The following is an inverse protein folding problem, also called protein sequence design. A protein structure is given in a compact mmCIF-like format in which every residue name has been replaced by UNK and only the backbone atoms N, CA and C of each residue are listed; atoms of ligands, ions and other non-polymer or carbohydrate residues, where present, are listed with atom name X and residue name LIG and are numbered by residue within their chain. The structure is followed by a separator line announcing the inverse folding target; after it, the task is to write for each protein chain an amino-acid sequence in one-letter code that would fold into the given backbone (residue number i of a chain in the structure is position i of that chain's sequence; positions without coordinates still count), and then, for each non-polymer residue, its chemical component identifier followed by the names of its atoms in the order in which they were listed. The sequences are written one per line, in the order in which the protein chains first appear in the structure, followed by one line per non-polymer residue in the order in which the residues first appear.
data_IF_322563351944
#
_entry.id   IF_322563351944
#
_cell.length_a   1.000
_cell.length_b   1.000
_cell.length_c   1.000
_cell.angle_alpha   90.00
_cell.angle_beta   90.00
_cell.angle_gamma   90.00
#
_symmetry.space_group_name_H-M   'P 1'
#
loop_
_entity.id
_entity.type
_entity.pdbx_description
1 polymer ?
#
# COMPACT_ATOMS: atom_id res chain seq x y z
N UNK A 1 -20.20 16.64 32.78
CA UNK A 1 -20.68 16.65 31.39
C UNK A 1 -19.59 16.81 30.49
N UNK A 2 -18.47 17.43 30.42
CA UNK A 2 -17.57 17.81 29.23
C UNK A 2 -17.38 16.59 28.93
N UNK A 3 -16.46 15.34 29.67
CA UNK A 3 -15.51 14.87 29.41
C UNK A 3 -16.05 13.65 28.62
N UNK A 4 -17.40 13.56 28.59
CA UNK A 4 -18.14 12.45 27.40
C UNK A 4 -18.55 13.72 26.16
N UNK A 5 -18.61 14.48 26.04
CA UNK A 5 -19.20 15.59 24.88
C UNK A 5 -17.53 15.32 23.57
N UNK A 6 -16.39 15.69 24.63
CA UNK A 6 -15.14 15.46 24.00
C UNK A 6 -14.93 14.60 23.47
N UNK A 7 -15.16 13.52 24.84
CA UNK A 7 -14.80 11.94 23.73
C UNK A 7 -16.00 11.40 23.01
N UNK A 8 -17.07 11.69 22.62
CA UNK A 8 -18.11 11.95 21.22
C UNK A 8 -17.42 12.44 20.25
N UNK A 9 -17.07 13.88 20.30
CA UNK A 9 -16.42 14.38 19.24
C UNK A 9 -14.81 14.04 18.54
N UNK A 10 -14.17 13.41 19.56
CA UNK A 10 -12.87 12.23 19.32
C UNK A 10 -13.23 11.04 18.72
N UNK A 11 -14.38 10.53 18.98
CA UNK A 11 -14.72 9.08 18.24
C UNK A 11 -15.30 10.03 16.59
N UNK A 12 -15.64 11.00 16.45
CA UNK A 12 -16.23 11.69 15.33
C UNK A 12 -15.28 11.79 14.28
N UNK A 13 -14.12 12.27 15.43
CA UNK A 13 -12.59 12.73 14.37
C UNK A 13 -12.33 11.62 13.45
N UNK A 14 -12.19 11.01 14.61
CA UNK A 14 -11.42 8.94 14.13
C UNK A 14 -12.00 8.67 12.88
N UNK A 15 -13.47 8.68 12.85
CA UNK A 15 -14.30 8.34 12.04
C UNK A 15 -13.64 8.56 10.95
N UNK A 16 -14.12 10.06 10.71
CA UNK A 16 -14.23 10.66 9.70
C UNK A 16 -12.60 11.00 8.89
N UNK A 17 -11.52 10.82 9.69
CA UNK A 17 -10.06 10.23 9.81
C UNK A 17 -9.90 9.02 9.21
N UNK A 18 -10.56 7.87 9.76
CA UNK A 18 -10.27 6.42 9.06
C UNK A 18 -10.81 6.83 7.60
N UNK A 19 -11.78 7.10 7.07
CA UNK A 19 -12.67 7.26 5.82
C UNK A 19 -11.45 8.16 4.83
N UNK A 20 -10.78 9.05 4.99
CA UNK A 20 -10.05 10.05 4.20
C UNK A 20 -9.01 9.31 4.07
N UNK A 21 -8.40 8.11 4.65
CA UNK A 21 -7.28 6.85 4.46
C UNK A 21 -7.59 5.78 3.67
N UNK A 22 -9.27 5.54 3.42
CA UNK A 22 -9.78 4.58 2.54
C UNK A 22 -9.41 4.56 1.27
N UNK A 23 -9.01 5.40 0.79
CA UNK A 23 -9.38 5.33 -0.68
C UNK A 23 -7.79 6.40 -1.40
N UNK A 24 -7.25 6.41 -2.22
CA UNK A 24 -6.39 6.93 -3.06
C UNK A 24 -6.70 6.84 -4.32
N UNK A 25 -6.39 7.91 -5.33
CA UNK A 25 -6.61 8.33 -6.96
C UNK A 25 -5.60 8.58 -6.82
N UNK A 26 -5.51 9.03 -8.65
CA UNK A 26 -4.74 9.75 -9.25
C UNK A 26 -4.68 11.45 -8.61
N UNK A 27 -5.16 11.75 -8.45
CA UNK A 27 -5.42 13.51 -8.12
C UNK A 27 -4.47 13.65 -6.51
N UNK A 28 -5.63 12.65 -6.06
CA UNK A 28 -4.77 12.61 -4.26
C UNK A 28 -3.12 12.18 -3.97
N UNK A 29 -2.95 11.72 -5.05
CA UNK A 29 -1.22 11.49 -4.91
C UNK A 29 -0.58 12.48 -5.86
N UNK A 30 -0.71 13.26 -6.49
CA UNK A 30 -0.39 14.00 -7.22
C UNK A 30 -0.19 14.08 -8.65
N UNK A 31 -0.47 12.88 -9.12
CA UNK A 31 -0.53 12.68 -10.53
C UNK A 31 -1.22 13.65 -11.46
N UNK A 32 -1.07 14.06 -12.65
CA UNK A 32 -1.87 15.34 -13.22
C UNK A 32 -1.97 14.00 -14.84
N UNK A 33 -2.93 14.90 -15.46
CA UNK A 33 -3.14 14.16 -16.60
C UNK A 33 -2.13 13.80 -17.76
N UNK A 34 -1.04 14.82 -17.70
CA UNK A 34 0.41 14.64 -18.19
C UNK A 34 0.91 13.74 -18.09
N UNK A 35 0.79 13.36 -17.05
CA UNK A 35 1.71 12.06 -15.79
C UNK A 35 1.43 10.89 -15.83
N UNK A 36 0.17 10.54 -16.55
CA UNK A 36 -0.76 9.18 -16.96
C UNK A 36 0.28 8.21 -17.53
N UNK A 37 0.94 8.38 -18.35
CA UNK A 37 1.49 7.60 -19.09
C UNK A 37 2.49 6.70 -18.18
N UNK A 38 3.01 7.29 -16.83
CA UNK A 38 3.84 7.20 -16.49
C UNK A 38 3.26 5.75 -14.59
N UNK A 39 2.32 6.56 -14.74
CA UNK A 39 1.31 6.13 -13.56
C UNK A 39 1.26 4.71 -13.48
N UNK A 40 0.92 3.75 -12.66
CA UNK A 40 0.61 2.88 -12.54
C UNK A 40 -0.83 2.33 -12.99
N UNK A 41 -1.49 1.04 -13.07
CA UNK A 41 -2.36 0.83 -14.01
C UNK A 41 -3.72 1.02 -12.96
N UNK A 42 -4.93 1.69 -13.48
CA UNK A 42 -5.97 1.15 -12.55
C UNK A 42 -6.29 -0.04 -11.90
N UNK A 43 -5.64 -1.01 -12.24
CA UNK A 43 -5.83 -2.04 -11.72
C UNK A 43 -5.18 -2.31 -10.29
N UNK A 44 -3.77 -1.58 -10.05
CA UNK A 44 -2.94 -1.46 -8.94
C UNK A 44 -3.55 -0.34 -8.26
N UNK A 45 -4.47 1.01 -8.35
CA UNK A 45 -5.07 1.37 -7.88
C UNK A 45 -5.99 0.98 -6.61
N UNK A 46 -7.09 0.01 -7.96
CA UNK A 46 -8.09 -0.85 -7.32
C UNK A 46 -7.64 -2.07 -6.08
N UNK A 47 -6.46 -2.65 -6.52
CA UNK A 47 -5.83 -3.16 -5.98
C UNK A 47 -5.37 -3.33 -3.91
N UNK A 48 -4.54 -1.86 -4.17
CA UNK A 48 -4.71 -0.87 -2.95
C UNK A 48 -5.82 -0.36 -2.50
N UNK A 49 -6.90 0.15 -2.71
CA UNK A 49 -7.85 0.68 -2.31
C UNK A 49 -8.89 -0.41 -1.66
N UNK A 50 -8.85 -1.65 -1.92
CA UNK A 50 -9.44 -3.34 -1.64
C UNK A 50 -8.88 -3.14 -0.10
N UNK A 51 -7.65 -3.13 -0.06
CA UNK A 51 -6.85 -3.26 1.27
C UNK A 51 -7.27 -2.06 2.34
N UNK A 52 -7.21 -0.70 1.55
CA UNK A 52 -6.87 0.14 2.62
C UNK A 52 -8.65 0.01 3.13
N UNK A 53 -9.76 0.00 2.39
CA UNK A 53 -11.06 -0.02 2.59
C UNK A 53 -11.39 -1.21 3.77
N UNK A 54 -10.28 -2.48 3.75
CA UNK A 54 -10.53 -3.45 4.72
C UNK A 54 -10.56 -3.17 5.80
N UNK A 55 -9.22 -2.20 6.05
CA UNK A 55 -9.22 -1.68 7.43
C UNK A 55 -9.58 -1.02 7.91
N UNK A 56 -10.21 0.19 7.16
CA UNK A 56 -11.36 0.77 7.45
C UNK A 56 -12.38 0.62 7.62
N UNK A 57 -12.91 -0.48 7.35
CA UNK A 57 -14.24 -1.34 7.29
C UNK A 57 -14.07 -2.06 9.00
N UNK A 58 -12.55 -2.97 9.24
CA UNK A 58 -12.64 -2.62 10.58
C UNK A 58 -12.84 -1.70 11.76
N UNK A 59 -12.39 -0.28 11.38
CA UNK A 59 -11.98 0.29 12.43
C UNK A 59 -13.56 0.87 12.57
N UNK A 60 -14.62 1.49 11.52
CA UNK A 60 -15.26 1.42 11.77
C UNK A 60 -16.51 0.78 12.44
N UNK A 61 -16.24 -0.78 12.43
CA UNK A 61 -16.85 -1.74 12.84
C UNK A 61 -16.77 -1.36 14.76
N UNK A 62 -15.18 -1.11 14.87
CA UNK A 62 -15.00 -0.77 16.47
C UNK A 62 -15.46 0.19 17.05
N UNK A 63 -15.84 1.12 16.16
CA UNK A 63 -16.32 2.90 16.31
C UNK A 63 -17.56 2.46 16.58
N UNK A 64 -18.32 1.77 15.89
CA UNK A 64 -19.60 1.12 15.77
C UNK A 64 -19.75 0.75 17.58
N UNK A 65 -18.78 -0.49 17.40
CA UNK A 65 -19.27 -1.01 19.16
C UNK A 65 -18.93 -0.44 20.11
N UNK A 66 -18.29 0.70 20.43
CA UNK A 66 -18.07 1.50 21.30
C UNK A 66 -19.21 2.47 21.38
N UNK A 67 -19.77 2.60 20.15
CA UNK A 67 -20.86 3.77 20.24
C UNK A 67 -22.01 3.18 21.17
N UNK A 68 -22.20 1.74 20.84
CA UNK A 68 -23.20 0.92 21.54
C UNK A 68 -22.95 0.59 22.46
N UNK A 69 -22.02 0.29 22.80
CA UNK A 69 -21.46 0.50 24.51
C UNK A 69 -21.30 1.63 25.27
N UNK A 70 -21.52 2.48 24.79
CA UNK A 70 -21.59 3.77 25.41
C UNK A 70 -22.08 3.81 26.76
N UNK A 71 -23.31 3.68 26.76
CA UNK A 71 -24.23 3.97 28.18
C UNK A 71 -23.78 3.27 29.13
N UNK A 72 -23.25 2.00 29.34
CA UNK A 72 -23.08 0.89 29.82
C UNK A 72 -21.46 0.93 29.97
N UNK A 73 -20.56 1.70 29.94
CA UNK A 73 -19.34 1.83 30.12
C UNK A 73 -18.80 2.60 30.93
N UNK A 74 -17.96 2.54 31.76
CA UNK A 74 -16.96 3.25 32.55
C UNK A 74 -16.02 4.32 31.38
N UNK A 75 -16.10 5.45 32.33
CA UNK A 75 -15.15 6.57 31.31
C UNK A 75 -13.83 6.08 31.41
N UNK A 76 -13.32 5.17 31.94
CA UNK A 76 -11.98 4.50 32.14
C UNK A 76 -12.31 3.44 30.59
N UNK A 77 -12.97 2.93 29.97
CA UNK A 77 -13.27 1.49 29.88
C UNK A 77 -13.18 2.28 28.27
N UNK A 78 -13.86 3.53 28.28
CA UNK A 78 -14.49 4.41 26.72
C UNK A 78 -12.84 4.99 26.59
N UNK A 79 -12.19 5.72 27.52
CA UNK A 79 -11.00 6.07 27.04
C UNK A 79 -9.78 5.00 26.83
N UNK A 80 -9.93 4.05 27.10
CA UNK A 80 -8.76 2.57 26.85
C UNK A 80 -9.37 2.66 25.41
N UNK A 81 -10.64 1.81 24.99
CA UNK A 81 -11.24 1.42 23.70
C UNK A 81 -10.88 2.47 22.88
N UNK A 82 -10.86 3.66 23.04
CA UNK A 82 -10.82 5.23 22.47
C UNK A 82 -8.88 5.08 21.62
N UNK A 83 -8.30 4.76 22.84
CA UNK A 83 -6.77 4.66 22.64
C UNK A 83 -6.32 3.08 21.60
N UNK A 84 -6.95 2.45 21.96
CA UNK A 84 -6.82 1.13 20.50
C UNK A 84 -7.36 1.69 19.34
N UNK A 85 -8.31 2.36 19.11
CA UNK A 85 -9.38 2.45 17.90
C UNK A 85 -8.02 3.83 17.38
N UNK A 86 -7.46 4.81 18.50
CA UNK A 86 -6.55 5.83 17.82
C UNK A 86 -5.30 4.92 17.41
N UNK A 87 -4.37 3.88 17.71
CA UNK A 87 -3.26 3.23 17.58
C UNK A 87 -3.84 2.28 15.89
N UNK A 88 -4.95 1.70 15.72
CA UNK A 88 -5.65 1.70 14.30
C UNK A 88 -5.63 2.59 13.66
N UNK A 89 -6.06 3.54 13.67
CA UNK A 89 -6.27 4.93 13.02
C UNK A 89 -5.02 5.03 12.37
N UNK A 90 -3.69 5.27 13.13
CA UNK A 90 -2.27 5.03 12.85
C UNK A 90 -1.90 4.61 12.20
N UNK A 91 -2.09 2.64 12.37
CA UNK A 91 -1.56 2.00 11.72
C UNK A 91 -2.60 2.11 10.06
N UNK A 92 -3.87 2.67 9.81
CA UNK A 92 -4.13 3.09 8.60
C UNK A 92 -3.62 3.72 8.17
N UNK A 93 -3.13 4.41 8.94
CA UNK A 93 -2.05 5.43 8.06
C UNK A 93 -1.28 5.49 7.20
N UNK A 94 -0.07 4.59 8.31
CA UNK A 94 1.39 3.87 7.34
C UNK A 94 0.91 3.22 6.38
N UNK A 95 -0.72 2.43 6.21
CA UNK A 95 -0.46 1.47 5.18
C UNK A 95 -1.24 2.33 4.03
N UNK A 96 -1.74 3.53 4.62
CA UNK A 96 -2.16 4.41 3.22
C UNK A 96 -0.59 5.01 2.84
N UNK A 97 0.28 5.37 3.57
CA UNK A 97 1.15 6.03 3.33
C UNK A 97 1.83 5.45 2.28
N UNK A 98 2.27 4.02 2.43
CA UNK A 98 2.89 3.12 1.58
C UNK A 98 2.65 3.46 0.14
N UNK A 99 1.18 3.21 -0.30
CA UNK A 99 0.55 3.27 -1.50
C UNK A 99 1.06 4.66 -2.04
N UNK A 100 0.51 5.57 -0.89
CA UNK A 100 0.94 7.58 -1.64
C UNK A 100 2.42 7.32 -1.74
N UNK A 101 2.93 6.74 -0.67
CA UNK A 101 4.30 7.21 -1.49
C UNK A 101 4.82 6.54 -2.65
N UNK A 102 4.91 4.75 -3.53
CA UNK A 102 4.66 4.51 -4.19
C UNK A 102 4.07 5.01 -5.53
N UNK A 103 2.69 5.40 -5.33
CA UNK A 103 1.82 5.99 -6.37
C UNK A 103 2.61 7.27 -6.90
N UNK A 104 2.87 8.36 -5.76
CA UNK A 104 3.01 9.80 -5.68
C UNK A 104 4.52 10.13 -6.37
N UNK A 105 5.13 9.40 -6.61
CA UNK A 105 6.69 9.25 -6.94
C UNK A 105 6.14 9.57 -8.71
N UNK A 106 4.94 9.26 -9.46
CA UNK A 106 4.43 9.64 -10.67
C UNK A 106 4.50 11.02 -11.01
N UNK A 107 4.00 11.55 -9.81
CA UNK A 107 3.80 12.91 -10.29
C UNK A 107 4.68 13.63 -10.24
N UNK A 108 6.32 13.36 -10.18
CA UNK A 108 7.55 13.84 -10.07
C UNK A 108 8.61 13.70 -11.03
N UNK A 109 9.71 14.14 -11.13
CA UNK A 109 10.45 14.34 -12.24
C UNK A 109 11.45 12.91 -11.69
N UNK A 110 10.91 11.84 -11.00
CA UNK A 110 11.30 10.41 -10.96
C UNK A 110 10.40 9.85 -11.88
N UNK A 111 9.10 10.08 -12.46
CA UNK A 111 8.33 9.65 -13.41
C UNK A 111 8.63 8.93 -14.60
N UNK A 112 9.41 8.88 -15.32
CA UNK A 112 10.07 8.53 -16.29
C UNK A 112 10.78 7.91 -16.32
N UNK A 113 11.74 7.71 -15.20
CA UNK A 113 12.89 6.46 -14.96
C UNK A 113 12.35 5.38 -14.18
N UNK A 114 11.36 5.40 -13.30
CA UNK A 114 10.06 4.83 -12.63
C UNK A 114 9.43 4.07 -13.68
N UNK A 115 8.90 4.56 -14.33
CA UNK A 115 8.38 3.54 -16.07
C UNK A 115 9.08 2.67 -16.41
N UNK A 116 10.31 3.40 -16.92
CA UNK A 116 11.52 2.36 -17.49
C UNK A 116 11.78 1.30 -16.66
N UNK A 117 11.91 1.76 -15.30
CA UNK A 117 12.18 0.33 -14.12
C UNK A 117 10.80 -0.68 -14.71
N UNK A 118 10.09 -0.32 -14.45
CA UNK A 118 8.26 -0.68 -14.44
C UNK A 118 8.15 -1.22 -15.54
N UNK A 119 8.93 -1.24 -17.05
CA UNK A 119 9.06 -1.65 -18.67
C UNK A 119 10.13 -2.41 -18.23
N UNK A 120 11.18 -2.92 -17.66
CA UNK A 120 12.34 -3.96 -17.60
C UNK A 120 11.54 -5.11 -16.80
N UNK A 121 10.90 -4.45 -15.72
CA UNK A 121 9.88 -5.61 -14.84
C UNK A 121 8.91 -5.98 -15.89
N UNK A 122 7.95 -4.98 -16.88
CA UNK A 122 7.06 -5.85 -17.31
C UNK A 122 7.90 -7.17 -18.24
N UNK A 123 8.69 -6.60 -19.21
CA UNK A 123 9.40 -7.26 -20.06
C UNK A 123 10.13 -8.71 -19.64
N UNK A 124 10.44 -8.90 -18.44
CA UNK A 124 11.23 -10.07 -17.96
C UNK A 124 9.72 -11.04 -17.36
N UNK A 125 8.73 -10.45 -16.89
CA UNK A 125 7.35 -11.45 -16.92
C UNK A 125 7.04 -12.08 -18.01
N UNK A 126 6.88 -11.08 -18.87
CA UNK A 126 6.49 -11.11 -20.34
C UNK A 126 7.28 -12.25 -21.18
N UNK A 127 8.38 -12.61 -21.35
CA UNK A 127 9.20 -13.09 -21.69
C UNK A 127 9.14 -14.61 -20.70
N UNK A 128 8.90 -14.43 -19.79
CA UNK A 128 8.29 -16.10 -19.04
C UNK A 128 6.94 -16.47 -19.23
N UNK A 129 6.22 -15.24 -19.74
CA UNK A 129 4.66 -15.86 -19.98
C UNK A 129 5.20 -16.37 -22.08
N UNK A 130 5.29 -15.89 -22.28
CA UNK A 130 5.95 -16.49 -23.68
C UNK A 130 6.35 -17.51 -24.06
N UNK A 131 7.26 -18.00 -22.89
CA UNK A 131 8.12 -19.35 -23.05
C UNK A 131 7.17 -20.42 -22.31
N UNK A 132 6.62 -19.84 -20.98
CA UNK A 132 5.66 -21.35 -20.46
C UNK A 132 4.29 -20.45 -19.64
N UNK A 133 3.28 -20.42 -20.31
CA UNK A 133 2.23 -19.21 -20.52
C UNK A 133 1.29 -19.92 -19.17
N UNK A 134 1.39 -21.45 -19.00
CA UNK A 134 0.51 -21.91 -17.60
C UNK A 134 1.41 -22.13 -16.74
N UNK A 135 1.90 -21.72 -16.46
CA UNK A 135 3.24 -21.19 -14.99
C UNK A 135 2.30 -20.20 -13.99
N UNK A 136 1.69 -19.01 -15.08
CA UNK A 136 0.69 -17.87 -14.49
C UNK A 136 -0.69 -18.25 -14.32
N UNK A 137 -1.05 -18.58 -13.19
CA UNK A 137 -2.79 -18.86 -12.45
C UNK A 137 -3.05 -17.54 -12.85
N UNK A 138 -3.80 -16.94 -13.70
CA UNK A 138 -4.15 -15.72 -14.28
C UNK A 138 -3.53 -14.51 -14.10
N UNK A 139 -4.63 -13.30 -14.18
CA UNK A 139 -3.74 -12.13 -14.52
C UNK A 139 -3.33 -11.52 -13.24
N UNK A 140 -1.44 -11.48 -13.51
CA UNK A 140 -1.05 -10.54 -12.25
C UNK A 140 -0.89 -9.73 -12.12
N UNK A 141 -0.72 -8.72 -11.02
CA UNK A 141 -0.60 -7.33 -11.32
C UNK A 141 0.88 -7.22 -11.54
N UNK A 142 1.57 -6.23 -12.30
CA UNK A 142 3.31 -6.21 -12.34
C UNK A 142 3.59 -5.89 -11.44
N UNK A 143 5.25 -5.72 -10.79
CA UNK A 143 5.65 -4.54 -9.91
C UNK A 143 5.61 -3.44 -10.48
N UNK A 144 5.84 -2.87 -9.50
CA UNK A 144 5.59 -1.18 -9.34
C UNK A 144 6.75 -0.81 -8.71
N UNK A 145 7.88 0.05 -9.16
CA UNK A 145 8.76 0.35 -8.79
C UNK A 145 8.87 1.65 -7.97
N UNK A 146 9.81 2.04 -7.35
CA UNK A 146 9.63 3.43 -6.63
C UNK A 146 10.92 4.08 -5.72
N UNK A 147 11.55 5.07 -5.60
CA UNK A 147 12.97 5.45 -5.25
C UNK A 147 12.72 6.02 -3.48
N UNK A 148 13.48 5.36 -3.53
CA UNK A 148 13.98 5.61 -1.87
C UNK A 148 15.19 5.67 -1.35
N UNK A 149 15.40 6.29 -0.56
CA UNK A 149 17.00 6.51 0.15
C UNK A 149 17.74 4.86 0.66
N UNK A 150 18.56 4.26 0.30
CA UNK A 150 18.84 2.67 0.76
C UNK A 150 20.31 2.58 0.27
N UNK A 151 21.08 1.48 0.41
CA UNK A 151 22.43 0.93 -0.22
C UNK A 151 22.19 0.30 -1.03
N UNK A 152 20.82 -0.42 -0.96
CA UNK A 152 20.81 -1.78 -2.46
C UNK A 152 19.18 -1.36 -2.53
N UNK A 153 18.84 -1.89 -3.93
CA UNK A 153 17.14 -2.49 -4.40
C UNK A 153 16.70 -3.13 -3.26
N UNK A 154 15.66 -2.88 -3.04
CA UNK A 154 14.70 -4.49 -2.25
C UNK A 154 13.21 -4.89 -2.88
N UNK A 155 12.87 -5.61 -2.91
CA UNK A 155 11.26 -5.91 -3.07
C UNK A 155 10.56 -6.42 -1.87
N UNK A 156 9.67 -6.09 -1.79
CA UNK A 156 8.14 -6.44 -1.12
C UNK A 156 7.30 -7.08 -1.85
N UNK A 157 7.30 -8.45 -2.30
CA UNK A 157 6.74 -9.32 -2.93
C UNK A 157 5.35 -9.55 -2.30
N UNK A 158 4.67 -10.24 -3.30
CA UNK A 158 3.20 -10.33 -3.60
C UNK A 158 2.98 -11.11 -2.18
N UNK A 159 1.99 -11.17 -1.78
CA UNK A 159 1.29 -12.34 -0.80
C UNK A 159 1.84 -12.07 0.64
N UNK A 160 3.48 -10.90 0.63
CA UNK A 160 3.75 -11.22 1.94
C UNK A 160 2.83 -10.13 2.86
N UNK A 161 3.02 -10.79 3.86
CA UNK A 161 2.38 -9.76 4.77
C UNK A 161 3.42 -9.11 5.38
N UNK A 162 2.59 -7.83 5.08
CA UNK A 162 3.60 -6.32 5.88
C UNK A 162 3.28 -5.48 6.64
N UNK A 163 3.82 -5.50 7.98
CA UNK A 163 3.27 -5.05 9.61
C UNK A 163 2.77 -3.25 8.92
N UNK A 164 2.99 -2.66 7.65
CA UNK A 164 2.56 -1.27 7.30
C UNK A 164 1.03 -1.75 6.71
N UNK A 165 0.73 -3.00 6.43
CA UNK A 165 -0.45 -3.25 5.89
C UNK A 165 -1.23 -4.16 7.27
N UNK A 166 -0.91 -4.07 8.63
CA UNK A 166 -1.62 -4.67 9.54
C UNK A 166 -1.68 -6.13 9.18
N UNK A 167 -0.78 -6.72 8.84
CA UNK A 167 -0.54 -8.18 8.47
C UNK A 167 -1.35 -8.51 7.17
N UNK A 168 -1.95 -7.32 6.52
CA UNK A 168 -2.74 -7.98 5.27
C UNK A 168 -1.53 -8.40 4.35
N UNK A 169 -1.78 -8.91 3.60
CA UNK A 169 -1.06 -9.21 2.30
C UNK A 169 -0.69 -8.31 1.20
N UNK A 170 0.53 -7.87 0.34
CA UNK A 170 0.78 -7.03 -0.34
C UNK A 170 0.37 -7.56 -1.46
N UNK A 171 -0.62 -6.58 -2.03
CA UNK A 171 -1.54 -7.47 -3.51
C UNK A 171 -0.64 -7.08 -4.41
N UNK A 172 0.54 -6.63 -5.20
CA UNK A 172 1.13 -6.99 -6.33
C UNK A 172 3.02 -6.45 -5.48
N UNK A 173 3.79 -6.86 -6.42
CA UNK A 173 4.79 -6.57 -6.06
C UNK A 173 5.53 -5.02 -5.92
N UNK A 174 6.19 -4.57 -5.01
CA UNK A 174 6.56 -3.32 -5.02
C UNK A 174 8.23 -3.53 -4.59
N UNK A 175 9.23 -2.75 -6.15
CA UNK A 175 10.59 -2.57 -5.76
C UNK A 175 11.17 -1.34 -5.69
N UNK A 176 12.15 -1.15 -4.83
CA UNK A 176 12.62 -0.32 -4.31
C UNK A 176 13.84 0.36 -4.93
N UNK A 177 14.26 1.16 -5.23
CA UNK A 177 15.40 1.38 -5.74
C UNK A 177 15.73 2.80 -5.30
N UNK A 178 17.36 2.70 -5.07
CA UNK A 178 17.99 3.30 -4.98
C UNK A 178 17.76 4.85 -4.99
N UNK A 179 17.80 6.07 -5.32
CA UNK A 179 17.76 7.26 -5.96
C UNK A 179 19.63 7.85 -5.53
N UNK A 180 20.38 7.47 -4.89
CA UNK A 180 21.76 8.07 -4.78
C UNK A 180 22.39 7.10 -5.06
N UNK A 181 22.13 5.81 -6.07
CA UNK A 181 23.68 5.01 -6.44
C UNK A 181 23.69 5.05 -7.83
N UNK A 182 25.03 4.75 -8.24
CA UNK A 182 25.66 4.45 -9.53
C UNK A 182 24.92 3.43 -10.74
N UNK A 183 25.27 3.15 -11.48
CA UNK A 183 24.75 2.23 -13.06
C UNK A 183 24.80 0.71 -12.59
N UNK A 184 25.67 0.73 -11.57
CA UNK A 184 25.51 -0.76 -11.49
C UNK A 184 24.76 -2.18 -10.45
N UNK A 185 23.44 -0.69 -10.41
CA UNK A 185 22.41 -1.23 -9.61
C UNK A 185 21.66 -2.01 -10.70
N UNK A 186 21.42 -1.50 -11.86
CA UNK A 186 20.66 -2.29 -13.09
C UNK A 186 20.75 -4.09 -12.41
N UNK A 187 21.96 -4.73 -12.63
CA UNK A 187 22.19 -5.94 -11.97
C UNK A 187 21.30 -6.43 -10.82
N UNK A 188 21.38 -5.48 -9.61
CA UNK A 188 20.86 -6.07 -8.46
C UNK A 188 19.20 -5.79 -8.64
N UNK A 189 18.71 -4.84 -9.64
CA UNK A 189 17.16 -4.18 -9.80
C UNK A 189 16.65 -5.76 -10.35
N UNK A 190 17.49 -6.15 -11.29
CA UNK A 190 17.26 -7.50 -11.89
C UNK A 190 17.18 -8.67 -11.00
N UNK A 191 18.07 -8.97 -10.15
CA UNK A 191 17.71 -10.04 -8.85
C UNK A 191 16.49 -9.68 -8.57
N UNK A 192 16.25 -8.39 -8.01
CA UNK A 192 14.74 -7.86 -7.16
C UNK A 192 13.42 -8.70 -7.82
N UNK A 193 13.48 -8.77 -9.33
CA UNK A 193 12.59 -8.93 -10.47
C UNK A 193 12.40 -10.61 -10.28
N UNK A 194 13.68 -10.90 -10.21
CA UNK A 194 14.16 -12.69 -10.33
C UNK A 194 13.30 -12.78 -9.08
N UNK A 195 13.53 -12.31 -7.77
CA UNK A 195 12.95 -12.70 -6.77
C UNK A 195 11.28 -12.71 -6.31
N UNK A 196 10.61 -11.42 -7.38
CA UNK A 196 9.60 -11.44 -7.22
C UNK A 196 8.26 -12.84 -8.75
N UNK A 197 9.52 -12.86 -9.44
CA UNK A 197 9.43 -14.06 -10.06
C UNK A 197 9.16 -15.28 -9.61
N UNK A 198 10.09 -15.47 -8.81
CA UNK A 198 10.32 -17.05 -8.04
C UNK A 198 8.84 -17.02 -7.65
N UNK A 199 8.92 -16.30 -6.73
CA UNK A 199 7.48 -16.44 -5.41
C UNK A 199 6.12 -16.36 -6.32
N UNK A 200 6.14 -16.01 -7.82
CA UNK A 200 4.51 -15.71 -8.48
C UNK A 200 5.03 -17.13 -9.33
N UNK A 201 5.65 -17.83 -9.09
CA UNK A 201 5.75 -19.37 -10.00
C UNK A 201 6.11 -19.95 -8.95
N UNK A 202 6.10 -19.62 -7.49
CA UNK A 202 5.71 -20.68 -6.63
C UNK A 202 7.17 -21.81 -6.35
N UNK A 203 8.31 -21.17 -7.06
CA UNK A 203 9.74 -21.82 -6.86
C UNK A 203 9.56 -21.52 -5.39
N UNK A 204 9.81 -20.88 -4.37
CA UNK A 204 9.83 -20.40 -3.07
C UNK A 204 8.99 -20.93 -2.20
N UNK A 205 8.77 -22.47 -1.92
CA UNK A 205 8.06 -22.90 -0.59
C UNK A 205 8.64 -22.12 0.95
#
# INVERSE_FOLDING_TARGET
METRVFLKTKIVALKARARRLAQIDYASVGIRPQDLPYAPSPNHFRAANQRLRKIDREIQRRLAHLQASWSNSSIHRVLLDIALVEREVDRARRAFGLFFEVFGQRGTTFAPVLAAYDAIAVDCYTAIRQVAPQIFRGPLLKPVCYMEHGFSPATMRRGVQLNRLLGEPNPFPVIRIPWDRDNPWQAVFLHEVAHNLQADLGIWQ
#
